data_IF_453065644104
#
_entry.id   IF_453065644104
#
_cell.length_a   1.000
_cell.length_b   1.000
_cell.length_c   1.000
_cell.angle_alpha   90.00
_cell.angle_beta   90.00
_cell.angle_gamma   90.00
#
_symmetry.space_group_name_H-M   'P 1'
#
loop_
_entity.id
_entity.type
_entity.pdbx_description
1 polymer ?
#
# COMPACT_ATOMS: atom_id res chain seq x y z
N UNK A 1 -2.15 -14.91 4.33
CA UNK A 1 -2.31 -13.37 3.55
C UNK A 1 -1.39 -12.54 4.33
N UNK A 2 -1.03 -11.72 3.26
CA UNK A 2 -0.28 -9.98 3.66
C UNK A 2 -0.93 -8.94 2.95
N UNK A 3 -1.04 -7.60 3.29
CA UNK A 3 -1.71 -6.89 2.97
C UNK A 3 -1.06 -5.43 2.80
N UNK A 4 -0.76 -5.31 2.06
CA UNK A 4 0.58 -3.96 1.68
C UNK A 4 -0.07 -2.61 1.68
N UNK A 5 -0.62 -1.49 2.65
CA UNK A 5 -1.06 -0.49 2.33
C UNK A 5 -0.19 0.86 3.16
N UNK A 6 -0.97 2.10 2.64
CA UNK A 6 -0.33 2.95 3.19
C UNK A 6 -0.62 4.58 2.26
N UNK A 7 -0.07 5.62 2.48
CA UNK A 7 -1.03 7.09 2.08
C UNK A 7 -0.10 6.57 0.15
N UNK A 8 -1.08 6.98 -0.16
CA UNK A 8 -0.26 6.72 -1.95
C UNK A 8 0.99 7.86 -1.89
N UNK A 9 1.98 7.40 -2.77
CA UNK A 9 3.46 7.95 -2.87
C UNK A 9 4.05 7.82 -1.31
N UNK A 10 3.95 7.00 -0.94
CA UNK A 10 3.98 6.87 0.24
C UNK A 10 5.61 5.42 -0.02
N UNK A 11 5.38 5.03 -1.06
CA UNK A 11 6.22 3.90 -1.41
C UNK A 11 6.24 2.10 -1.44
N UNK A 12 4.43 2.23 -1.30
CA UNK A 12 4.09 0.98 -1.14
C UNK A 12 4.64 0.24 -1.93
N UNK A 13 4.73 0.47 -3.72
CA UNK A 13 5.07 -0.36 -4.75
C UNK A 13 6.89 -0.69 -4.55
N UNK A 14 7.66 0.37 -3.91
CA UNK A 14 8.96 -0.24 -3.15
C UNK A 14 8.82 -1.51 -2.68
N UNK A 15 8.40 -1.29 -1.40
CA UNK A 15 7.88 -2.34 -0.49
C UNK A 15 7.40 -3.67 -0.61
N UNK A 16 6.33 -3.44 -1.97
CA UNK A 16 5.66 -4.64 -2.63
C UNK A 16 6.94 -5.49 -3.32
N UNK A 17 7.72 -4.93 -3.96
CA UNK A 17 8.45 -5.07 -4.77
C UNK A 17 9.16 -6.06 -4.01
N UNK A 18 10.12 -5.85 -2.44
CA UNK A 18 10.47 -6.24 -1.90
C UNK A 18 9.61 -7.38 -1.64
N UNK A 19 8.83 -7.53 -1.01
CA UNK A 19 8.11 -8.81 -0.46
C UNK A 19 8.04 -10.04 -2.01
N UNK A 20 8.15 -9.13 -3.56
CA UNK A 20 7.96 -10.38 -4.23
C UNK A 20 9.44 -11.37 -4.48
N UNK A 21 10.39 -10.58 -4.23
CA UNK A 21 11.96 -10.78 -3.82
C UNK A 21 12.03 -11.55 -3.24
N UNK A 22 11.57 -11.70 -2.04
CA UNK A 22 11.17 -11.99 -0.76
C UNK A 22 10.65 -13.57 -1.07
N UNK A 23 9.95 -13.51 -2.35
CA UNK A 23 8.90 -15.29 -2.30
C UNK A 23 7.31 -14.78 -2.11
N UNK A 24 7.06 -13.85 -1.89
CA UNK A 24 5.53 -13.01 -1.95
C UNK A 24 4.80 -13.39 -3.68
N UNK A 25 4.03 -14.34 -3.27
CA UNK A 25 3.01 -14.18 -4.50
C UNK A 25 2.16 -13.15 -4.58
N UNK A 26 1.89 -11.98 -5.59
CA UNK A 26 1.11 -11.27 -5.94
C UNK A 26 0.05 -11.40 -7.06
N UNK A 27 -0.26 -12.50 -7.33
CA UNK A 27 -1.19 -13.46 -8.25
C UNK A 27 -0.27 -13.07 -10.06
N UNK A 28 -1.41 -13.76 -10.88
CA UNK A 28 -0.80 -14.11 -12.62
C UNK A 28 0.18 -12.96 -12.60
N UNK A 29 0.98 -13.19 -13.42
CA UNK A 29 2.08 -11.62 -13.92
C UNK A 29 1.12 -10.97 -14.66
N UNK A 30 0.26 -11.57 -15.99
CA UNK A 30 -0.35 -10.60 -16.67
C UNK A 30 -1.65 -10.21 -15.85
N UNK A 31 -1.71 -10.02 -14.75
CA UNK A 31 -2.44 -9.50 -13.95
C UNK A 31 -2.08 -8.49 -13.03
N UNK A 32 -0.27 -8.20 -12.80
CA UNK A 32 0.03 -7.43 -11.83
C UNK A 32 0.73 -6.43 -12.80
N UNK A 33 0.45 -5.36 -12.52
CA UNK A 33 1.09 -4.11 -12.68
C UNK A 33 2.14 -3.37 -12.89
N UNK A 34 2.74 -2.38 -13.28
CA UNK A 34 4.19 -1.94 -13.03
C UNK A 34 4.35 -1.53 -11.48
N UNK A 35 2.96 -1.15 -10.86
CA UNK A 35 3.30 -0.44 -9.43
C UNK A 35 2.79 -1.50 -8.34
N UNK A 36 3.36 -3.18 -9.05
CA UNK A 36 2.60 -4.00 -8.37
C UNK A 36 1.37 -4.27 -8.01
N UNK A 37 0.35 -3.77 -7.83
CA UNK A 37 -1.33 -3.87 -7.93
C UNK A 37 -1.54 -5.45 -8.56
N UNK A 38 -2.39 -6.11 -8.15
CA UNK A 38 -3.57 -6.87 -9.01
C UNK A 38 -4.65 -6.25 -9.60
N UNK A 39 -4.45 -5.79 -10.80
CA UNK A 39 -5.50 -5.55 -11.61
C UNK A 39 -7.02 -5.94 -11.07
N UNK A 40 -7.17 -7.01 -11.22
CA UNK A 40 -8.38 -7.58 -11.03
C UNK A 40 -9.04 -7.26 -10.01
N UNK A 41 -7.85 -7.26 -8.64
CA UNK A 41 -8.42 -6.80 -7.27
C UNK A 41 -8.54 -5.43 -7.17
N UNK A 42 -7.83 -4.85 -7.91
CA UNK A 42 -7.96 -3.37 -7.86
C UNK A 42 -9.46 -2.84 -8.69
N UNK A 43 -9.74 -3.80 -10.11
CA UNK A 43 -10.82 -2.79 -10.18
C UNK A 43 -12.18 -3.06 -10.20
N UNK A 44 -11.98 -4.74 -9.36
CA UNK A 44 -13.64 -4.98 -9.59
C UNK A 44 -13.80 -5.43 -8.52
N UNK A 45 -12.93 -5.28 -7.38
CA UNK A 45 -13.11 -5.10 -5.83
C UNK A 45 -12.95 -3.71 -5.44
N UNK A 46 -11.84 -3.34 -5.19
CA UNK A 46 -11.16 -2.00 -4.31
C UNK A 46 -11.97 -0.31 -4.91
N UNK A 47 -11.69 -0.47 -6.42
CA UNK A 47 -12.34 0.62 -7.02
C UNK A 47 -14.08 0.32 -6.89
N UNK A 48 -14.81 -0.88 -7.08
CA UNK A 48 -16.27 -1.31 -6.79
C UNK A 48 -16.83 -0.81 -5.21
N UNK A 49 -16.14 -0.98 -4.86
CA UNK A 49 -16.68 -0.57 -3.13
C UNK A 49 -16.51 0.94 -2.88
N UNK A 50 -15.34 1.84 -3.36
CA UNK A 50 -15.12 2.93 -3.43
C UNK A 50 -16.55 3.69 -4.37
N UNK A 51 -16.88 3.11 -5.40
CA UNK A 51 -17.42 3.82 -6.12
C UNK A 51 -19.22 3.37 -5.67
N UNK A 52 -19.14 2.13 -4.84
CA UNK A 52 -20.68 1.94 -4.33
C UNK A 52 -21.15 3.02 -3.17
N UNK A 53 -20.02 3.78 -2.61
CA UNK A 53 -19.85 4.78 -1.16
C UNK A 53 -19.91 6.22 -1.69
N UNK A 54 -20.03 6.15 -2.57
CA UNK A 54 -19.39 7.72 -3.37
C UNK A 54 -18.44 8.60 -2.94
N UNK A 55 -17.26 7.21 -2.72
CA UNK A 55 -15.89 7.82 -2.95
C UNK A 55 -15.58 7.69 -4.15
N UNK A 56 -14.06 8.29 -4.14
CA UNK A 56 -12.92 8.56 -5.22
C UNK A 56 -12.57 6.85 -5.08
N UNK A 57 -12.68 6.76 -6.66
CA UNK A 57 -12.27 4.98 -7.21
C UNK A 57 -10.67 5.30 -7.21
N UNK A 58 -10.10 6.92 -7.00
CA UNK A 58 -8.42 7.27 -7.08
C UNK A 58 -7.73 7.37 -5.75
N UNK A 59 -9.33 7.26 -4.46
CA UNK A 59 -8.75 7.07 -2.80
C UNK A 59 -8.13 8.72 -2.96
N UNK A 60 -9.04 10.05 -3.91
CA UNK A 60 -8.47 10.79 -3.59
C UNK A 60 -9.87 11.69 -2.24
N UNK A 61 -10.08 12.71 -2.97
CA UNK A 61 -11.56 12.95 -2.48
C UNK A 61 -12.86 12.78 -3.43
N UNK A 62 -14.09 12.78 -2.41
CA UNK A 62 -13.91 12.45 -1.14
C UNK A 62 -13.52 11.06 -0.66
N UNK A 63 -13.22 11.46 0.76
CA UNK A 63 -12.49 10.18 1.49
C UNK A 63 -13.63 9.16 2.15
N UNK A 64 -13.91 8.00 2.22
CA UNK A 64 -14.95 7.41 2.72
C UNK A 64 -15.26 7.26 4.17
N UNK A 65 -15.88 7.37 5.38
CA UNK A 65 -16.59 7.25 6.43
C UNK A 65 -15.69 5.67 6.70
N UNK A 66 -14.87 5.50 7.57
CA UNK A 66 -14.53 4.47 7.49
C UNK A 66 -16.17 3.63 8.55
N UNK A 67 -16.92 4.36 9.20
CA UNK A 67 -17.79 3.51 10.13
C UNK A 67 -19.68 3.43 9.14
N UNK A 68 -19.42 3.71 7.57
CA UNK A 68 -20.36 3.76 6.25
C UNK A 68 -19.59 2.85 5.53
N UNK A 69 -18.82 2.34 6.18
CA UNK A 69 -18.44 1.12 5.04
C UNK A 69 -19.50 0.02 5.26
N UNK A 70 -19.75 -0.12 3.64
CA UNK A 70 -21.20 -1.28 3.41
C UNK A 70 -20.95 -2.53 3.84
N UNK A 71 -21.31 -3.46 4.53
CA UNK A 71 -21.18 -5.24 4.45
C UNK A 71 -20.65 -5.75 2.76
N UNK A 72 -19.51 -6.56 2.73
CA UNK A 72 -19.25 -6.93 1.17
C UNK A 72 -19.05 -8.92 1.32
N UNK A 73 -20.28 -9.11 1.06
CA UNK A 73 -20.27 -10.48 1.56
C UNK A 73 -19.28 -11.38 -0.02
N UNK A 74 -18.97 -12.54 0.64
CA UNK A 74 -18.05 -12.92 -0.02
C UNK A 74 -16.38 -12.14 -0.19
N UNK A 75 -16.37 -11.31 -0.04
CA UNK A 75 -14.87 -10.50 -0.36
C UNK A 75 -13.72 -11.32 -0.12
N UNK A 76 -13.72 -12.35 0.13
CA UNK A 76 -12.43 -13.08 1.07
C UNK A 76 -12.99 -14.22 -0.44
N UNK A 77 -13.46 -14.68 -0.92
CA UNK A 77 -13.67 -15.30 -2.25
C UNK A 77 -13.32 -14.80 -3.00
N UNK A 78 -13.96 -13.56 -2.89
CA UNK A 78 -13.37 -12.49 -4.37
C UNK A 78 -11.96 -12.71 -4.45
N UNK A 79 -11.32 -11.92 -3.70
CA UNK A 79 -10.30 -11.15 -3.53
C UNK A 79 -8.90 -13.06 -4.00
N UNK A 80 -9.41 -13.78 -3.37
CA UNK A 80 -8.44 -15.37 -3.57
C UNK A 80 -8.95 -15.64 -4.82
N UNK A 81 -9.71 -15.53 -5.55
CA UNK A 81 -10.23 -15.76 -7.15
C UNK A 81 -9.27 -15.23 -8.11
N UNK A 82 -9.46 -13.77 -7.96
CA UNK A 82 -8.02 -12.45 -8.47
C UNK A 82 -6.90 -12.90 -8.21
N UNK A 83 -6.90 -13.46 -6.74
CA UNK A 83 -5.34 -13.54 -6.72
C UNK A 83 -4.43 -14.67 -7.13
N UNK A 84 -5.47 -16.03 -7.13
CA UNK A 84 -4.92 -17.36 -7.77
C UNK A 84 -4.49 -17.93 -6.33
N UNK A 85 -3.80 -19.30 -6.84
CA UNK A 85 -3.42 -20.06 -6.22
C UNK A 85 -1.47 -19.91 -5.98
N UNK A 86 -0.68 -19.23 -4.84
CA UNK A 86 0.74 -19.14 -4.68
C UNK A 86 0.84 -18.76 -2.83
N UNK A 87 2.56 -19.17 -2.97
CA UNK A 87 2.52 -19.64 -1.75
C UNK A 87 2.48 -17.58 -0.87
N UNK A 88 2.44 -17.69 0.08
CA UNK A 88 3.13 -16.41 0.75
C UNK A 88 2.15 -15.45 -0.13
N UNK A 89 0.76 -15.32 -0.46
CA UNK A 89 -0.03 -14.82 -1.54
C UNK A 89 -0.09 -12.66 -0.44
N UNK A 90 0.40 -12.03 -1.48
CA UNK A 90 0.24 -10.91 -0.89
C UNK A 90 -0.78 -9.96 -1.58
N UNK A 91 -1.02 -8.86 -0.90
CA UNK A 91 -1.83 -7.77 -1.75
C UNK A 91 -1.51 -6.73 -1.75
N UNK A 92 -1.24 -5.44 -2.46
CA UNK A 92 -0.62 -4.00 -2.25
C UNK A 92 -1.97 -3.25 -2.90
N UNK A 93 -2.63 -1.75 -2.08
CA UNK A 93 -3.37 -1.33 -2.52
C UNK A 93 -3.05 0.15 -1.68
N UNK A 94 -2.45 1.28 -1.82
CA UNK A 94 -3.16 2.37 -0.93
C UNK A 94 -4.30 2.40 -0.63
N UNK A 95 -5.35 2.26 -1.11
CA UNK A 95 -6.70 2.62 -0.93
C UNK A 95 -6.95 1.75 0.15
N UNK A 96 -6.45 0.29 0.67
CA UNK A 96 -6.80 -0.27 1.97
C UNK A 96 -7.00 0.22 2.62
N UNK A 97 -6.00 1.49 2.83
CA UNK A 97 -6.11 2.81 3.96
C UNK A 97 -7.43 3.20 4.02
N UNK A 98 -8.33 2.74 3.42
CA UNK A 98 -9.81 3.61 2.99
C UNK A 98 -10.77 2.40 3.62
N UNK A 99 -10.46 1.00 3.25
CA UNK A 99 -11.23 0.18 2.94
C UNK A 99 -10.70 -1.47 4.39
N UNK A 100 -9.97 -0.82 5.04
CA UNK A 100 -9.16 -1.91 6.17
C UNK A 100 -10.19 -2.88 6.85
N UNK A 101 -11.19 -2.08 7.18
CA UNK A 101 -12.13 -2.66 8.19
C UNK A 101 -12.83 -4.25 7.52
N UNK A 102 -13.10 -4.06 6.22
CA UNK A 102 -13.83 -4.87 5.25
C UNK A 102 -12.47 -6.00 5.07
N UNK A 103 -11.43 -5.40 4.86
CA UNK A 103 -10.06 -6.42 4.79
C UNK A 103 -9.94 -7.42 5.84
N UNK A 104 -9.89 -6.13 6.94
CA UNK A 104 -10.06 -7.18 8.01
C UNK A 104 -10.73 -8.38 8.98
N UNK A 105 -12.03 -8.24 8.58
CA UNK A 105 -12.94 -8.91 8.85
C UNK A 105 -12.87 -10.32 7.80
N UNK A 106 -12.63 -9.57 6.53
CA UNK A 106 -12.58 -11.22 5.34
C UNK A 106 -11.15 -11.59 5.61
N UNK A 107 -10.34 -11.50 6.08
CA UNK A 107 -9.12 -11.76 6.15
C UNK A 107 -8.39 -11.54 7.54
N UNK A 108 -9.00 -11.78 8.96
CA UNK A 108 -9.14 -11.82 10.39
C UNK A 108 -7.32 -12.23 10.62
N UNK A 109 -6.93 -13.26 9.91
CA UNK A 109 -5.13 -13.62 10.13
C UNK A 109 -4.36 -13.33 8.78
N UNK A 110 -4.83 -12.08 8.91
CA UNK A 110 -3.81 -11.13 7.77
C UNK A 110 -2.94 -10.57 8.17
N UNK A 111 -1.36 -11.07 7.84
CA UNK A 111 -0.66 -9.98 8.24
C UNK A 111 -0.31 -8.04 7.31
N UNK A 112 -0.25 -7.20 8.37
CA UNK A 112 -0.50 -5.87 7.62
C UNK A 112 0.90 -5.10 7.49
N UNK A 113 1.18 -4.76 6.28
CA UNK A 113 2.33 -4.17 6.23
C UNK A 113 1.89 -2.80 5.92
N UNK A 114 2.22 -1.41 6.92
CA UNK A 114 2.06 -0.17 6.88
C UNK A 114 3.24 0.81 6.59
N UNK A 115 3.21 1.28 4.90
CA UNK A 115 4.16 1.98 4.27
C UNK A 115 3.89 3.28 4.80
N UNK A 116 5.30 3.65 5.44
CA UNK A 116 5.27 5.44 5.84
C UNK A 116 6.61 6.02 5.14
N UNK A 117 5.93 7.41 5.16
CA UNK A 117 7.21 7.91 4.09
C UNK A 117 7.29 9.34 4.65
N UNK A 118 7.77 10.25 4.88
CA UNK A 118 7.84 11.77 5.39
C UNK A 118 6.56 12.48 4.64
N UNK A 119 5.64 13.31 5.53
CA UNK A 119 4.70 13.95 5.08
C UNK A 119 4.46 14.79 3.59
N UNK A 120 5.83 15.49 3.78
CA UNK A 120 6.54 16.38 2.96
C UNK A 120 6.49 16.06 1.74
N UNK A 121 7.46 14.77 1.42
CA UNK A 121 7.45 14.20 0.33
C UNK A 121 6.80 13.76 -0.36
N UNK A 122 5.73 13.27 0.72
CA UNK A 122 3.99 12.63 -0.05
C UNK A 122 3.32 13.60 -0.57
N UNK A 123 3.70 14.92 -0.27
CA UNK A 123 2.49 15.91 -0.73
C UNK A 123 3.26 16.51 -1.82
N UNK A 124 4.73 16.87 -1.71
CA UNK A 124 5.31 16.78 -3.48
C UNK A 124 5.19 15.90 -4.91
N UNK A 125 5.17 15.04 -4.16
CA UNK A 125 5.34 13.46 -4.73
C UNK A 125 3.66 13.49 -5.36
N UNK A 126 2.64 14.19 -4.76
CA UNK A 126 1.58 13.85 -5.38
C UNK A 126 1.25 15.07 -6.02
N UNK A 127 1.62 16.25 -5.54
CA UNK A 127 1.72 17.68 -6.79
C UNK A 127 2.09 17.39 -8.24
N UNK A 128 3.17 16.52 -8.32
CA UNK A 128 4.06 16.03 -9.77
C UNK A 128 3.64 14.47 -10.54
N UNK A 129 2.25 14.24 -9.41
CA UNK A 129 2.24 13.41 -10.42
C UNK A 129 0.36 13.66 -10.97
N UNK A 130 0.56 13.02 -12.27
CA UNK A 130 -0.77 13.80 -13.15
C UNK A 130 -1.81 13.57 -12.75
N UNK A 131 -2.17 12.44 -12.11
CA UNK A 131 -3.65 11.39 -12.05
C UNK A 131 -4.11 12.19 -10.54
N UNK A 132 -2.98 12.46 -9.85
CA UNK A 132 -3.45 12.78 -8.79
C UNK A 132 -3.76 14.56 -8.30
N UNK A 133 -5.56 15.16 -8.92
CA UNK A 133 -5.86 16.22 -9.02
C UNK A 133 -6.91 16.80 -8.64
N UNK A 134 -7.65 15.73 -7.87
CA UNK A 134 -8.86 15.96 -7.02
C UNK A 134 -8.63 16.56 -5.59
N UNK A 135 -7.49 16.71 -5.03
CA UNK A 135 -7.05 17.09 -4.05
C UNK A 135 -6.69 18.71 -4.01
N UNK A 136 -7.26 19.68 -3.30
CA UNK A 136 -6.90 21.32 -3.33
C UNK A 136 -5.25 21.14 -2.30
N UNK A 137 -6.10 20.31 -0.82
CA UNK A 137 -4.99 20.50 0.20
C UNK A 137 -4.46 18.95 0.49
N UNK A 138 -3.08 18.85 0.25
CA UNK A 138 -2.69 17.48 0.16
C UNK A 138 -1.91 17.27 1.51
N UNK A 139 -2.08 18.20 2.47
CA UNK A 139 -1.68 18.51 3.69
C UNK A 139 -2.52 17.52 4.85
N UNK A 140 -3.73 18.09 4.38
CA UNK A 140 -5.01 17.53 5.29
C UNK A 140 -5.39 15.99 4.60
N UNK A 141 -5.71 15.82 3.54
CA UNK A 141 -5.28 14.59 2.52
C UNK A 141 -4.70 13.66 3.61
N UNK A 142 -3.29 13.53 3.80
CA UNK A 142 -1.97 13.05 4.56
C UNK A 142 -2.59 12.96 5.82
N UNK A 143 -2.98 13.81 6.75
CA UNK A 143 -3.58 13.60 8.03
C UNK A 143 -4.18 13.22 8.43
N UNK A 144 -5.47 13.02 6.92
CA UNK A 144 -6.69 12.18 7.50
C UNK A 144 -6.30 10.41 7.22
N UNK A 145 -5.35 10.17 6.20
CA UNK A 145 -4.71 9.10 6.10
C UNK A 145 -3.83 8.51 7.59
N UNK A 146 -3.30 9.34 8.44
CA UNK A 146 -2.30 9.66 9.67
C UNK A 146 -3.88 9.07 10.98
N UNK A 147 -4.78 9.73 11.04
CA UNK A 147 -5.20 9.28 11.88
C UNK A 147 -6.35 8.02 11.39
N UNK A 148 -6.50 7.43 10.51
CA UNK A 148 -6.89 5.82 10.02
C UNK A 148 -5.70 5.12 10.47
N UNK A 149 -4.58 5.47 10.16
CA UNK A 149 -3.12 4.30 10.99
C UNK A 149 -2.92 4.46 12.02
N UNK A 150 -3.53 5.45 12.54
CA UNK A 150 -3.73 5.15 14.04
C UNK A 150 -4.79 3.77 14.49
N UNK A 151 -5.95 4.20 14.07
CA UNK A 151 -7.30 2.76 14.13
C UNK A 151 -6.61 1.67 13.68
N UNK A 152 -6.04 1.89 12.38
CA UNK A 152 -5.21 0.30 11.91
C UNK A 152 -4.13 -0.19 12.93
N UNK A 153 -3.37 0.11 13.57
CA UNK A 153 -2.39 0.17 14.86
C UNK A 153 -3.20 -0.63 15.56
N UNK A 154 -4.28 -0.27 16.76
CA UNK A 154 -4.96 -0.57 17.75
C UNK A 154 -6.22 -2.00 17.28
N UNK A 155 -6.36 -2.42 16.06
CA UNK A 155 -6.79 -3.17 15.29
C UNK A 155 -6.30 -4.46 14.36
N UNK A 156 -5.21 -3.72 14.10
CA UNK A 156 -4.51 -5.09 12.91
C UNK A 156 -3.42 -6.12 13.15
N UNK A 157 -2.66 -6.77 12.71
CA UNK A 157 -1.97 -7.90 13.11
C UNK A 157 -0.74 -6.65 12.19
N UNK A 158 0.29 -5.82 12.63
CA UNK A 158 0.50 -4.72 11.27
C UNK A 158 2.18 -4.07 12.30
N UNK A 159 2.62 -4.26 11.17
CA UNK A 159 4.02 -3.75 11.01
C UNK A 159 4.71 -2.29 9.99
N UNK A 160 4.93 -1.45 10.90
CA UNK A 160 5.20 -0.48 10.14
C UNK A 160 6.56 -0.07 9.67
N UNK A 161 6.73 0.51 8.30
CA UNK A 161 7.72 0.39 7.69
C UNK A 161 8.14 1.91 6.79
N UNK A 162 8.85 2.42 7.33
CA UNK A 162 9.31 3.63 6.72
C UNK A 162 10.35 3.54 5.26
N UNK A 163 9.99 4.26 4.06
CA UNK A 163 10.30 3.85 2.79
C UNK A 163 11.79 4.55 2.76
N UNK A 164 12.22 5.70 3.12
CA UNK A 164 13.50 5.99 3.14
C UNK A 164 14.22 5.98 4.28
N UNK A 165 14.13 5.25 5.33
CA UNK A 165 14.72 4.04 6.18
C UNK A 165 14.89 2.85 5.40
N UNK A 166 14.21 1.93 4.79
CA UNK A 166 15.19 0.92 3.86
C UNK A 166 15.90 1.54 2.59
N UNK A 167 15.76 2.53 1.76
CA UNK A 167 16.53 2.86 0.84
C UNK A 167 17.84 3.26 1.49
N UNK A 168 17.67 3.90 2.46
CA UNK A 168 19.50 4.40 3.80
C UNK A 168 19.97 2.91 4.23
N UNK A 169 19.32 2.06 4.63
CA UNK A 169 19.54 0.80 5.22
C UNK A 169 18.71 -0.49 4.93
N UNK A 170 19.32 -1.56 4.48
CA UNK A 170 18.33 -3.05 3.61
C UNK A 170 18.14 -3.26 4.93
N UNK A 171 18.99 -3.79 6.01
CA UNK A 171 18.60 -3.71 7.50
C UNK A 171 17.33 -3.53 7.88
N UNK A 172 16.49 -2.10 7.86
CA UNK A 172 15.37 -1.69 8.01
C UNK A 172 13.96 -2.36 7.72
N UNK A 173 14.63 -3.09 6.48
CA UNK A 173 13.46 -4.08 6.22
C UNK A 173 13.02 -5.71 6.80
N UNK A 174 14.00 -5.58 7.77
CA UNK A 174 14.05 -6.71 8.59
C UNK A 174 12.77 -7.26 9.76
N UNK A 175 12.12 -6.02 10.19
CA UNK A 175 11.03 -6.12 10.82
C UNK A 175 10.19 -6.69 10.20
N UNK A 176 9.56 -6.09 9.04
CA UNK A 176 8.67 -6.86 7.69
C UNK A 176 8.95 -8.20 7.05
N UNK A 177 9.98 -8.56 6.95
CA UNK A 177 10.77 -9.75 6.91
C UNK A 177 10.09 -11.02 7.73
N UNK A 178 10.19 -10.46 9.00
CA UNK A 178 10.28 -11.11 10.60
C UNK A 178 8.76 -11.53 10.30
N UNK A 179 7.90 -10.66 10.34
CA UNK A 179 6.31 -9.86 10.79
C UNK A 179 5.85 -11.07 9.38
N UNK A 180 6.53 -11.14 8.31
CA UNK A 180 5.57 -11.69 7.17
C UNK A 180 5.91 -13.16 7.00
N UNK A 181 6.84 -13.97 8.13
CA UNK A 181 7.32 -14.70 8.00
C UNK A 181 8.63 -15.04 6.53
N UNK A 182 9.41 -14.01 6.79
CA UNK A 182 10.36 -14.10 5.59
C UNK A 182 11.52 -14.37 5.90
N UNK A 183 12.79 -14.73 4.76
CA UNK A 183 13.89 -14.46 5.17
C UNK A 183 14.71 -13.56 4.57
N UNK A 184 15.73 -12.89 5.31
CA UNK A 184 15.66 -11.41 4.89
C UNK A 184 16.60 -11.98 3.52
N UNK A 185 16.38 -10.73 2.25
CA UNK A 185 18.04 -11.34 1.55
C UNK A 185 17.98 -9.45 1.09
N UNK A 186 19.37 -8.93 2.26
CA UNK A 186 19.88 -7.86 2.30
C UNK A 186 20.05 -7.34 0.45
N UNK A 187 20.79 -8.52 -0.26
CA UNK A 187 21.33 -8.15 -1.33
C UNK A 187 20.62 -8.37 -2.32
N UNK A 188 19.09 -8.23 -2.43
CA UNK A 188 18.01 -8.15 -3.18
C UNK A 188 17.44 -6.61 -3.02
N UNK A 189 17.82 -6.29 -1.95
CA UNK A 189 17.36 -4.95 -1.42
C UNK A 189 18.34 -3.99 -1.81
N UNK A 190 19.42 -4.05 -2.03
CA UNK A 190 20.34 -3.48 -1.70
C UNK A 190 20.79 -3.17 -3.76
N UNK A 191 20.21 -4.37 -4.60
CA UNK A 191 19.75 -4.27 -6.01
C UNK A 191 18.48 -3.62 -6.23
N UNK A 192 17.70 -3.91 -5.80
CA UNK A 192 16.36 -3.00 -5.51
C UNK A 192 16.29 -1.55 -5.92
N UNK A 193 17.19 -1.47 -4.85
CA UNK A 193 17.18 0.68 -4.81
C UNK A 193 18.04 1.30 -6.16
N UNK A 194 16.66 1.92 -6.66
CA UNK A 194 17.00 2.46 -7.74
C UNK A 194 17.02 4.13 -7.21
N UNK A 195 18.52 4.62 -6.54
CA UNK A 195 18.79 5.92 -6.14
C UNK A 195 18.62 7.02 -7.39
N UNK A 196 18.82 6.86 -8.56
CA UNK A 196 18.54 8.35 -9.26
C UNK A 196 16.65 8.51 -9.31
N UNK A 197 16.03 7.56 -9.11
CA UNK A 197 14.33 7.65 -8.59
C UNK A 197 14.07 8.19 -7.37
N UNK A 198 14.80 8.47 -6.44
CA UNK A 198 15.23 8.40 -4.92
C UNK A 198 15.05 9.91 -4.73
N UNK A 199 16.22 10.20 -5.59
CA UNK A 199 17.32 11.95 -4.68
C UNK A 199 16.80 13.05 -5.98
N UNK A 200 16.03 12.66 -6.86
CA UNK A 200 15.00 13.59 -7.76
C UNK A 200 14.49 15.08 -6.78
N UNK A 201 14.41 14.22 -5.91
CA UNK A 201 13.60 15.24 -4.89
C UNK A 201 14.19 16.36 -4.06
N UNK A 202 15.73 15.75 -3.91
CA UNK A 202 16.32 16.71 -3.25
C UNK A 202 17.26 18.19 -4.37
N UNK A 203 17.30 17.76 -5.71
CA UNK A 203 18.06 18.57 -7.08
C UNK A 203 17.35 19.61 -7.25
N UNK A 204 16.16 20.21 -6.64
CA UNK A 204 15.73 21.61 -6.75
C UNK A 204 15.09 22.04 -5.62
N UNK A 205 15.96 21.83 -4.19
CA UNK A 205 16.12 22.81 -3.53
C UNK A 205 17.14 23.95 -3.19
N UNK A 206 18.26 23.87 -4.36
CA UNK A 206 19.13 24.83 -4.34
C UNK A 206 19.18 25.74 -5.53
N UNK A 207 18.19 26.27 -6.42
CA UNK A 207 18.44 27.40 -7.42
C UNK A 207 17.19 28.35 -7.18
#
# INVERSE_FOLDING_TARGET
>A
MIFVTGCARSGTSFITRLLKIHGCYLGPENRVNVLYENVSVRENIVKSILMRIDADPLGQYPLPSLDDLPAWPGLRKQVLTFLGIGTKPAYKDAKLTLLWPLFRDAFPEAKWVLVRRDKQKIIESCMRTSFMRKCRDWGHWVDEHEQRFEKMRDQLDLVEVWTDSVISNPYAFSSVAKHCGLDLNVLGIERSVDHKKWHRSDVHANT
#
